data_IF_137989124484
#
_entry.id   IF_137989124484
#
_cell.length_a   1.000
_cell.length_b   1.000
_cell.length_c   1.000
_cell.angle_alpha   90.00
_cell.angle_beta   90.00
_cell.angle_gamma   90.00
#
_symmetry.space_group_name_H-M   'P 1'
#
loop_
_entity.id
_entity.type
_entity.pdbx_description
1 polymer ?
#
# COMPACT_ATOMS: atom_id res chain seq x y z
N UNK A 1 38.71 7.40 -0.80
CA UNK A 1 37.77 7.91 -1.31
C UNK A 1 36.22 7.83 -0.57
N UNK A 2 35.91 8.96 -0.06
CA UNK A 2 34.68 8.84 0.66
C UNK A 2 33.30 9.21 -0.50
N UNK A 3 32.31 8.64 -0.59
CA UNK A 3 30.92 9.30 -1.77
C UNK A 3 30.89 10.76 -1.09
N UNK A 4 30.77 11.52 -1.88
CA UNK A 4 29.67 12.31 -1.35
C UNK A 4 28.41 11.73 -0.60
N UNK A 5 27.82 12.48 0.72
CA UNK A 5 26.27 12.32 1.07
C UNK A 5 25.74 13.11 0.08
N UNK A 6 24.31 11.85 -0.24
CA UNK A 6 23.31 12.37 -1.00
C UNK A 6 22.67 13.66 -0.22
N UNK A 7 22.34 14.84 -0.79
CA UNK A 7 21.75 15.48 -0.20
C UNK A 7 20.74 15.42 0.28
N UNK A 8 19.98 15.56 1.64
CA UNK A 8 18.70 14.99 2.47
C UNK A 8 17.61 15.61 1.46
N UNK A 9 16.66 15.15 1.18
CA UNK A 9 15.59 15.47 0.92
C UNK A 9 14.70 16.31 1.93
N UNK A 10 14.05 17.26 0.91
CA UNK A 10 13.05 17.76 2.14
C UNK A 10 12.21 17.03 2.83
N UNK A 11 11.49 16.50 3.60
CA UNK A 11 10.37 15.45 4.21
C UNK A 11 9.21 16.05 4.31
N UNK A 12 8.55 15.39 2.84
CA UNK A 12 7.37 15.65 2.74
C UNK A 12 6.29 15.98 4.34
N UNK A 13 5.36 16.63 4.10
CA UNK A 13 4.05 16.71 5.28
C UNK A 13 3.13 15.89 4.85
N UNK A 14 3.65 14.16 5.20
CA UNK A 14 2.33 13.50 4.23
C UNK A 14 1.15 13.61 5.26
N UNK A 15 1.11 13.80 6.45
CA UNK A 15 -0.24 13.82 7.45
C UNK A 15 -0.84 15.32 7.01
N UNK A 16 -0.52 16.37 5.89
CA UNK A 16 -1.29 17.32 6.28
C UNK A 16 -1.77 17.40 4.80
N UNK A 17 -1.29 16.44 3.54
CA UNK A 17 -0.89 16.43 2.12
C UNK A 17 -2.47 15.79 1.99
N UNK A 18 -3.44 15.97 0.95
CA UNK A 18 -4.53 15.15 0.23
C UNK A 18 -3.74 14.10 0.30
N UNK A 19 -5.47 12.92 0.07
CA UNK A 19 -5.52 11.94 -0.73
C UNK A 19 -4.60 11.96 -1.92
N UNK A 20 -4.80 12.85 -3.20
CA UNK A 20 -4.66 12.95 -4.69
C UNK A 20 -2.91 13.05 -3.85
N UNK A 21 -2.45 14.45 -3.50
CA UNK A 21 -1.03 14.59 -3.39
C UNK A 21 -0.41 13.20 -2.82
N UNK A 22 -0.61 12.26 -1.90
CA UNK A 22 -0.10 11.06 -1.44
C UNK A 22 -0.60 9.92 -2.24
N UNK A 23 -1.42 9.68 -3.31
CA UNK A 23 -1.64 9.06 -4.22
C UNK A 23 -0.18 9.33 -5.63
N UNK A 24 0.25 10.85 -5.89
CA UNK A 24 1.01 11.37 -6.66
C UNK A 24 2.95 11.11 -6.18
N UNK A 25 2.76 11.52 -4.84
CA UNK A 25 4.46 10.63 -4.19
C UNK A 25 4.17 9.32 -4.19
N UNK A 26 3.17 8.48 -4.27
CA UNK A 26 3.46 7.29 -4.22
C UNK A 26 3.70 6.78 -5.80
N UNK A 27 3.17 7.25 -7.01
CA UNK A 27 3.12 6.91 -8.39
C UNK A 27 4.47 7.68 -9.13
N UNK A 28 5.20 8.94 -7.90
CA UNK A 28 6.27 8.91 -8.47
C UNK A 28 7.50 8.14 -7.92
N UNK A 29 7.53 7.14 -7.00
CA UNK A 29 7.99 6.29 -6.57
C UNK A 29 9.72 6.59 -6.17
N UNK A 30 9.41 7.48 -5.40
CA UNK A 30 10.30 8.82 -4.73
C UNK A 30 10.56 7.88 -3.18
N UNK A 31 11.68 8.53 -2.50
CA UNK A 31 11.68 7.82 -1.07
C UNK A 31 10.74 7.83 -0.34
N UNK A 32 9.52 8.78 -0.42
CA UNK A 32 8.45 8.95 0.13
C UNK A 32 7.15 8.24 0.25
N UNK A 33 7.50 7.12 -0.92
CA UNK A 33 6.14 6.62 -1.27
C UNK A 33 5.35 5.30 -0.46
N UNK A 34 6.67 4.66 0.38
CA UNK A 34 5.62 3.93 1.41
C UNK A 34 5.26 4.73 2.57
N UNK A 35 5.72 5.77 3.39
CA UNK A 35 4.81 7.02 3.83
C UNK A 35 3.53 6.97 3.32
N UNK A 36 3.82 7.80 2.35
CA UNK A 36 2.44 7.91 1.20
C UNK A 36 1.07 6.65 1.77
N UNK A 37 1.67 5.35 0.99
CA UNK A 37 0.80 4.01 1.47
C UNK A 37 0.46 4.15 2.76
N UNK A 38 1.42 4.35 3.60
CA UNK A 38 0.47 3.98 5.49
C UNK A 38 -0.02 5.16 5.41
N UNK A 39 0.06 6.45 5.12
CA UNK A 39 -0.86 7.27 5.72
C UNK A 39 -2.29 7.05 4.68
N UNK A 40 -1.97 7.31 3.46
CA UNK A 40 -3.73 6.50 2.72
C UNK A 40 -4.54 5.62 3.87
N UNK A 41 -3.66 4.48 3.81
CA UNK A 41 -3.78 3.09 4.65
C UNK A 41 -5.14 3.99 5.99
N UNK A 42 -3.98 4.13 6.93
CA UNK A 42 -4.58 4.89 8.28
C UNK A 42 -5.89 5.84 8.03
N UNK A 43 -6.16 6.55 6.79
CA UNK A 43 -6.92 7.34 6.22
C UNK A 43 -8.16 6.08 5.68
N UNK A 44 -8.13 5.13 5.31
CA UNK A 44 -8.81 4.46 4.78
C UNK A 44 -10.29 3.58 5.92
N UNK A 45 -9.56 4.04 7.08
CA UNK A 45 -10.42 3.80 8.35
C UNK A 45 -11.68 4.66 8.39
N UNK A 46 -12.01 5.69 7.78
CA UNK A 46 -12.70 6.75 7.80
C UNK A 46 -12.70 7.96 6.46
N UNK A 47 -12.02 7.09 5.30
CA UNK A 47 -11.95 8.01 4.25
C UNK A 47 -12.64 6.91 2.89
N UNK A 48 -13.41 6.12 2.15
CA UNK A 48 -13.66 5.74 1.32
C UNK A 48 -12.95 6.26 0.07
N UNK A 49 -12.36 7.59 0.21
CA UNK A 49 -11.86 7.75 -1.27
C UNK A 49 -10.21 7.47 -1.49
N UNK A 50 -9.58 7.52 0.35
CA UNK A 50 -8.69 6.98 0.71
C UNK A 50 -8.08 5.37 0.58
N UNK A 51 -9.25 4.87 0.75
CA UNK A 51 -9.21 3.34 0.31
C UNK A 51 -9.35 3.43 -1.48
N UNK A 52 -10.08 3.71 -1.94
CA UNK A 52 -10.71 3.87 -3.53
C UNK A 52 -8.54 3.85 -3.61
N UNK A 53 -8.25 5.02 -4.07
CA UNK A 53 -6.78 5.08 -3.99
C UNK A 53 -5.78 4.57 -3.95
N UNK A 54 -6.34 3.58 -2.80
CA UNK A 54 -4.67 2.69 -2.49
C UNK A 54 -5.44 1.41 -2.87
N UNK A 55 -6.41 1.00 -3.71
CA UNK A 55 -6.77 -0.21 -4.14
C UNK A 55 -6.31 0.14 -5.56
N UNK A 56 -6.24 1.47 -6.26
CA UNK A 56 -6.06 1.41 -7.43
C UNK A 56 -4.45 1.34 -7.77
N UNK A 57 -3.46 1.86 -6.72
CA UNK A 57 -2.06 2.21 -6.84
C UNK A 57 -1.61 0.75 -6.49
N UNK A 58 -2.20 -0.18 -5.82
CA UNK A 58 -1.71 -1.71 -5.60
C UNK A 58 -1.57 -2.33 -7.04
N UNK A 59 -2.33 -1.84 -8.09
CA UNK A 59 -1.59 -2.24 -9.44
C UNK A 59 -0.66 -1.72 -10.57
N UNK A 60 -0.15 -0.63 -9.49
CA UNK A 60 1.19 -0.32 -10.06
C UNK A 60 2.44 -1.04 -9.91
N UNK A 61 3.30 -1.16 -11.15
CA UNK A 61 4.41 -2.48 -11.61
C UNK A 61 5.30 -1.87 -10.11
N UNK A 62 5.56 -0.49 -9.88
CA UNK A 62 6.46 0.34 -8.92
C UNK A 62 6.06 -0.61 -7.79
N UNK A 63 4.92 -0.93 -7.27
CA UNK A 63 4.14 -1.23 -5.82
C UNK A 63 4.39 -2.47 -5.64
N UNK A 64 4.58 -3.26 -6.67
CA UNK A 64 4.39 -4.47 -6.63
C UNK A 64 6.38 -5.19 -7.15
N UNK A 65 6.78 -4.50 -7.55
CA UNK A 65 8.40 -4.70 -7.37
C UNK A 65 9.34 -4.02 -6.09
N UNK A 66 8.63 -3.30 -5.53
CA UNK A 66 9.11 -2.17 -4.23
C UNK A 66 8.79 -3.32 -3.24
N UNK A 67 9.66 -3.75 -2.99
CA UNK A 67 10.06 -5.35 -2.27
C UNK A 67 10.70 -4.75 -0.62
N UNK A 68 10.16 -4.23 0.44
CA UNK A 68 10.93 -4.09 1.46
C UNK A 68 11.01 -5.73 2.36
N UNK A 69 12.20 -6.35 2.47
CA UNK A 69 12.46 -7.56 2.77
C UNK A 69 11.33 -8.56 1.64
N UNK A 70 9.74 -9.34 2.22
CA UNK A 70 9.32 -10.45 1.68
C UNK A 70 7.78 -9.80 1.66
N UNK A 71 7.74 -7.79 1.70
CA UNK A 71 6.45 -7.81 1.55
C UNK A 71 6.54 -6.78 0.19
N UNK A 72 5.99 -6.60 -0.59
CA UNK A 72 5.75 -5.48 -1.35
C UNK A 72 4.78 -4.30 -0.78
N UNK A 73 5.13 -3.73 -1.24
CA UNK A 73 4.49 -1.98 -0.89
C UNK A 73 2.67 -2.75 -1.60
N UNK A 74 2.34 -3.18 -2.48
CA UNK A 74 1.11 -3.37 -2.98
C UNK A 74 0.35 -4.64 -1.76
N UNK A 75 0.96 -5.35 -1.19
CA UNK A 75 0.96 -5.83 -0.43
C UNK A 75 0.86 -5.31 1.14
N UNK A 76 1.27 -4.22 1.44
CA UNK A 76 1.31 -3.19 2.55
C UNK A 76 -0.21 -2.90 2.29
N UNK A 77 -0.49 -2.00 1.10
CA UNK A 77 -1.69 -1.50 0.79
C UNK A 77 -2.86 -2.47 0.98
N UNK A 78 -2.87 -3.76 0.66
CA UNK A 78 -3.97 -4.71 0.83
C UNK A 78 -4.29 -4.66 2.16
N UNK A 79 -3.02 -5.08 3.49
CA UNK A 79 -2.75 -5.39 4.43
C UNK A 79 -3.65 -3.88 5.23
N UNK A 80 -3.17 -2.86 5.03
CA UNK A 80 -4.12 -1.84 5.48
C UNK A 80 -5.47 -1.53 5.07
N UNK A 81 -6.18 -1.78 3.61
CA UNK A 81 -7.39 -1.92 3.13
C UNK A 81 -8.23 -3.11 4.72
N UNK A 82 -7.86 -4.16 4.31
CA UNK A 82 -7.85 -5.58 5.19
C UNK A 82 -8.22 -4.74 6.93
N UNK A 83 -7.38 -3.96 7.33
CA UNK A 83 -6.52 -3.18 9.01
C UNK A 83 -8.05 -1.95 9.15
N UNK A 84 -8.38 -1.79 8.07
CA UNK A 84 -9.10 -0.06 7.70
C UNK A 84 -10.75 -0.73 8.81
N UNK A 85 -10.82 -2.56 8.68
CA UNK A 85 -12.23 -2.89 9.39
C UNK A 85 -13.38 -1.85 8.34
N UNK A 86 -13.50 -1.31 7.60
CA UNK A 86 -14.75 -1.35 6.85
C UNK A 86 -15.16 -1.94 5.64
N UNK A 87 -16.65 -1.95 5.31
CA UNK A 87 -17.07 -3.23 4.82
C UNK A 87 -16.36 -2.50 2.77
N UNK A 88 -16.52 -1.53 2.87
CA UNK A 88 -15.75 -0.59 1.45
C UNK A 88 -14.38 -0.96 1.79
N UNK A 89 -13.31 -1.25 2.86
CA UNK A 89 -11.72 -0.97 2.23
C UNK A 89 -11.70 -2.51 2.33
N UNK A 90 -12.81 -3.41 2.92
CA UNK A 90 -12.56 -4.94 2.58
C UNK A 90 -12.88 -5.46 1.44
N UNK A 91 -13.92 -4.73 0.87
CA UNK A 91 -14.51 -5.50 -0.54
C UNK A 91 -13.47 -4.81 -1.86
N UNK A 92 -12.73 -3.38 -1.17
CA UNK A 92 -11.70 -2.79 -2.33
C UNK A 92 -10.03 -4.00 -1.84
N UNK A 93 -9.96 -4.58 -0.56
CA UNK A 93 -8.55 -5.17 -0.81
C UNK A 93 -8.97 -6.23 -1.36
N UNK A 94 -10.05 -7.14 -1.14
CA UNK A 94 -10.67 -8.26 -2.44
C UNK A 94 -10.44 -8.12 -3.58
N UNK A 95 -11.01 -7.16 -4.41
CA UNK A 95 -10.64 -6.54 -5.41
C UNK A 95 -8.88 -6.44 -5.86
N UNK A 96 -8.30 -5.65 -4.97
CA UNK A 96 -6.86 -5.62 -5.29
C UNK A 96 -5.80 -7.02 -5.18
N UNK A 97 -6.45 -7.53 -4.16
CA UNK A 97 -6.25 -9.13 -4.22
C UNK A 97 -6.31 -9.92 -5.14
N UNK A 98 -7.86 -9.78 -6.02
CA UNK A 98 -7.89 -10.66 -6.93
C UNK A 98 -7.31 -10.40 -8.23
N UNK A 99 -6.57 -9.05 -8.07
CA UNK A 99 -5.52 -8.34 -9.28
C UNK A 99 -4.52 -8.99 -9.49
N UNK A 100 -4.25 -9.77 -8.02
CA UNK A 100 -2.68 -10.21 -7.84
C UNK A 100 -2.36 -11.55 -9.08
N UNK A 101 -1.13 -11.87 -9.56
CA UNK A 101 -0.42 -12.80 -10.22
C UNK A 101 -1.21 -13.66 -8.92
N UNK A 102 -1.18 -15.33 -9.60
CA UNK A 102 -1.55 -16.31 -8.70
C UNK A 102 -0.51 -16.52 -7.74
N UNK A 103 0.98 -16.65 -8.23
CA UNK A 103 1.62 -16.85 -7.46
C UNK A 103 1.79 -15.74 -6.02
N UNK A 104 1.78 -14.71 -6.33
CA UNK A 104 1.68 -13.48 -5.22
C UNK A 104 0.33 -13.35 -4.53
N UNK A 105 -0.38 -14.04 -4.69
CA UNK A 105 -1.82 -13.86 -4.52
C UNK A 105 -1.69 -15.47 -3.39
N UNK A 106 -0.99 -16.63 -3.87
CA UNK A 106 -0.52 -17.94 -2.91
C UNK A 106 0.64 -17.11 -1.31
N UNK A 107 1.30 -16.42 -2.17
CA UNK A 107 2.19 -15.94 -0.98
C UNK A 107 1.80 -15.14 0.15
N UNK A 108 1.07 -13.85 -0.42
CA UNK A 108 0.41 -13.03 0.59
C UNK A 108 -0.94 -14.11 1.58
N UNK A 109 -1.11 -15.07 1.30
CA UNK A 109 -2.55 -15.81 2.04
C UNK A 109 -1.27 -16.64 3.13
N UNK A 110 -0.71 -16.98 2.30
CA UNK A 110 0.61 -17.71 3.23
C UNK A 110 0.88 -16.79 4.30
N UNK A 111 1.64 -15.67 4.26
CA UNK A 111 2.08 -14.32 4.97
C UNK A 111 0.94 -13.95 5.96
N UNK A 112 -0.41 -13.80 5.74
CA UNK A 112 -1.71 -13.85 5.94
C UNK A 112 -2.10 -14.80 7.33
N UNK A 113 -1.53 -16.02 7.01
CA UNK A 113 -1.67 -17.39 7.74
C UNK A 113 -3.32 -18.04 7.55
N UNK A 114 -3.61 -17.53 6.29
CA UNK A 114 -5.39 -17.81 5.94
C UNK A 114 -5.22 -18.52 4.50
N UNK A 115 -6.28 -19.59 4.55
CA UNK A 115 -6.84 -19.75 3.10
C UNK A 115 -7.41 -19.34 2.04
N UNK A 116 -8.05 -18.27 2.67
CA UNK A 116 -9.23 -17.51 1.79
C UNK A 116 -8.97 -16.07 2.52
N UNK A 117 -9.19 -14.66 1.64
CA UNK A 117 -8.54 -13.55 1.85
C UNK A 117 -9.87 -13.09 2.86
N UNK A 118 -10.50 -13.21 2.94
CA UNK A 118 -12.07 -13.39 3.40
C UNK A 118 -11.90 -13.36 4.79
N UNK A 119 -10.87 -14.64 5.06
CA UNK A 119 -10.55 -15.19 6.48
C UNK A 119 -9.47 -14.10 7.55
N UNK A 120 -8.91 -13.31 6.44
CA UNK A 120 -8.08 -12.52 6.89
C UNK A 120 -7.88 -11.36 7.87
N UNK A 121 -7.42 -11.21 8.98
CA UNK A 121 -7.10 -10.19 10.12
C UNK A 121 -6.33 -10.09 10.82
N UNK A 122 -5.72 -9.30 10.07
CA UNK A 122 -4.09 -8.73 10.28
C UNK A 122 -3.94 -7.71 11.25
#
# INVERSE_FOLDING_TARGET
>A
MTLPVPPKLPVPPVREMSNMALADLVRAGGPYRGKAVFELGDRAATDEGAASLLGELTRLPVLRADRIHALSLAWAAIISLLAAKTPYARQTAYQSFAALPESEQRDLLAYLRCARIEDAQP
#
